data_IF_845399831626
#
_entry.id   IF_845399831626
#
_cell.length_a   1.000
_cell.length_b   1.000
_cell.length_c   1.000
_cell.angle_alpha   90.00
_cell.angle_beta   90.00
_cell.angle_gamma   90.00
#
_symmetry.space_group_name_H-M   'P 1'
#
loop_
_entity.id
_entity.type
_entity.pdbx_description
1 polymer ?
#
# COMPACT_ATOMS: atom_id res chain seq x y z
N UNK A 1 -1.06 -6.19 -21.54
CA UNK A 1 -0.92 -5.25 -20.10
C UNK A 1 -1.96 -5.94 -19.86
N UNK A 2 -1.47 -6.61 -18.39
CA UNK A 2 -2.84 -6.99 -17.20
C UNK A 2 -3.79 -6.09 -16.66
N UNK A 3 -5.45 -6.42 -17.02
CA UNK A 3 -6.34 -5.57 -16.39
C UNK A 3 -6.11 -5.71 -14.88
N UNK A 4 -5.38 -6.56 -14.30
CA UNK A 4 -5.56 -6.40 -12.57
C UNK A 4 -5.01 -5.73 -12.29
N UNK A 5 -3.29 -5.39 -13.21
CA UNK A 5 -2.43 -4.32 -12.88
C UNK A 5 -3.30 -2.71 -12.58
N UNK A 6 -3.88 -2.69 -13.63
CA UNK A 6 -4.40 -1.44 -13.29
C UNK A 6 -5.67 -1.32 -12.58
N UNK A 7 -6.63 -2.73 -12.31
CA UNK A 7 -7.63 -1.50 -11.25
C UNK A 7 -7.07 -1.91 -9.81
N UNK A 8 -5.84 -2.21 -10.00
CA UNK A 8 -4.99 -1.78 -8.15
C UNK A 8 -4.36 -0.21 -8.49
N UNK A 9 -4.00 -0.10 -9.45
CA UNK A 9 -2.94 1.41 -9.36
C UNK A 9 -4.03 2.30 -8.86
N UNK A 10 -3.57 3.03 -8.30
CA UNK A 10 -3.92 4.19 -7.52
C UNK A 10 -5.09 4.18 -6.43
N UNK A 11 -5.69 2.83 -6.55
CA UNK A 11 -6.42 2.73 -5.19
C UNK A 11 -5.86 2.27 -4.30
N UNK A 12 -6.70 2.93 -2.61
CA UNK A 12 -6.08 3.08 -1.80
C UNK A 12 -6.98 1.43 -0.90
N UNK A 13 -5.85 1.31 -0.29
CA UNK A 13 -5.49 0.18 0.75
C UNK A 13 -6.90 -0.11 1.66
N UNK A 14 -7.48 -1.06 1.90
CA UNK A 14 -8.88 -0.92 2.62
C UNK A 14 -10.05 -0.01 2.57
N UNK A 15 -10.14 0.17 1.25
CA UNK A 15 -11.46 1.63 0.90
C UNK A 15 -12.21 0.01 0.03
N UNK A 16 -13.60 0.74 0.81
CA UNK A 16 -14.44 -0.34 0.28
C UNK A 16 -14.94 -0.15 -1.23
N UNK A 17 -14.79 -1.06 -2.37
CA UNK A 17 -15.34 -0.78 -4.08
C UNK A 17 -16.93 -0.30 -4.15
N UNK A 18 -17.35 -0.22 -3.06
CA UNK A 18 -18.93 0.68 -3.25
C UNK A 18 -18.43 2.03 -2.84
N UNK A 19 -17.84 2.46 -1.98
CA UNK A 19 -17.15 3.96 -1.66
C UNK A 19 -17.58 4.42 -3.06
N UNK A 20 -18.58 5.51 -3.13
CA UNK A 20 -18.63 6.55 -4.34
C UNK A 20 -17.05 7.38 -4.85
N UNK A 21 -16.62 7.85 -3.17
CA UNK A 21 -15.07 8.16 -3.29
C UNK A 21 -13.54 7.60 -3.53
N UNK A 22 -13.79 6.46 -4.34
CA UNK A 22 -12.44 5.79 -4.56
C UNK A 22 -11.33 6.33 -5.12
N UNK A 23 -10.34 5.75 -4.61
CA UNK A 23 -8.93 6.69 -5.16
C UNK A 23 -8.41 7.42 -3.94
N UNK A 24 -7.39 8.01 -3.97
CA UNK A 24 -6.77 8.74 -2.93
C UNK A 24 -7.47 10.39 -2.91
N UNK A 25 -7.77 11.03 -1.91
CA UNK A 25 -8.50 12.34 -1.21
C UNK A 25 -7.36 13.37 -1.01
N UNK A 26 -7.70 14.47 -1.83
CA UNK A 26 -6.78 15.54 -1.56
C UNK A 26 -6.94 15.90 0.18
N UNK A 27 -5.49 16.68 0.21
CA UNK A 27 -5.37 17.20 1.62
C UNK A 27 -4.91 15.20 2.68
N UNK A 28 -4.88 14.27 2.06
CA UNK A 28 -3.90 13.37 2.58
C UNK A 28 -2.89 12.40 2.17
N UNK A 29 -2.27 11.87 2.88
CA UNK A 29 -0.81 11.55 2.67
C UNK A 29 -0.83 10.41 2.04
N UNK A 30 -0.36 9.76 1.48
CA UNK A 30 -0.06 8.17 0.82
C UNK A 30 1.36 7.56 0.59
N UNK A 31 1.53 6.87 0.75
CA UNK A 31 2.85 5.62 0.17
C UNK A 31 2.21 4.99 -1.01
N UNK A 32 3.18 4.18 -1.87
CA UNK A 32 2.22 4.10 -2.74
C UNK A 32 2.95 2.27 -2.47
N UNK A 33 2.57 1.27 -2.98
CA UNK A 33 3.10 0.65 -2.09
C UNK A 33 3.67 -0.40 -3.48
N UNK A 34 5.01 -1.22 -3.72
CA UNK A 34 5.47 -1.35 -4.72
C UNK A 34 5.79 -2.74 -4.59
N UNK A 35 5.77 -3.83 -5.73
CA UNK A 35 6.02 -5.61 -5.76
C UNK A 35 5.34 -6.02 -4.61
N UNK A 36 5.51 -7.55 -4.37
CA UNK A 36 3.94 -8.19 -4.14
C UNK A 36 3.00 -8.39 -4.32
N UNK A 37 2.23 -8.64 -3.48
CA UNK A 37 0.79 -9.23 -3.87
C UNK A 37 -0.84 -7.46 -3.63
N UNK A 38 0.13 -6.43 -3.13
CA UNK A 38 -0.63 -5.24 -2.78
C UNK A 38 0.19 -3.98 -4.17
N UNK A 39 0.70 -4.66 -4.69
CA UNK A 39 1.69 -3.79 -5.89
C UNK A 39 0.65 -2.82 -6.37
N UNK A 40 1.29 -1.75 -6.52
CA UNK A 40 0.08 -1.01 -7.16
C UNK A 40 -0.70 0.07 -5.84
N UNK A 41 -1.31 -0.11 -4.93
CA UNK A 41 -2.29 0.49 -3.97
C UNK A 41 -1.52 1.26 -3.41
N UNK A 42 -2.08 2.11 -2.96
CA UNK A 42 -1.91 3.54 -1.83
C UNK A 42 -2.33 3.08 -0.84
N UNK A 43 -1.15 3.64 0.69
CA UNK A 43 -1.09 2.94 1.83
C UNK A 43 -1.88 4.26 2.46
N UNK A 44 -3.11 5.10 3.11
CA UNK A 44 -3.20 6.26 3.95
C UNK A 44 -2.17 6.47 5.13
N UNK A 45 -1.13 7.00 4.76
CA UNK A 45 -0.56 7.04 6.57
C UNK A 45 -0.56 8.65 6.87
N UNK A 46 -1.67 8.64 6.33
CA UNK A 46 -1.98 10.71 7.00
C UNK A 46 -1.91 10.38 8.86
N UNK A 47 -1.49 11.70 9.16
CA UNK A 47 -1.30 11.75 10.96
C UNK A 47 0.26 10.74 11.65
N UNK A 48 0.34 9.78 10.08
CA UNK A 48 1.45 8.48 11.16
C UNK A 48 2.91 9.45 11.69
N UNK A 49 3.19 9.01 12.84
CA UNK A 49 4.60 9.91 13.01
C UNK A 49 5.76 8.92 12.06
N UNK A 50 6.84 9.66 12.30
CA UNK A 50 7.82 9.55 11.63
C UNK A 50 8.84 8.22 11.76
N UNK A 51 8.45 7.70 13.33
CA UNK A 51 8.53 6.63 14.05
C UNK A 51 7.51 5.61 12.88
N UNK A 52 6.71 5.61 13.18
CA UNK A 52 5.77 4.65 12.43
C UNK A 52 5.84 4.33 11.19
N UNK A 53 6.36 5.36 10.60
CA UNK A 53 6.76 5.56 8.76
C UNK A 53 7.89 4.78 8.58
N UNK A 54 8.91 5.18 9.45
CA UNK A 54 9.88 4.33 9.38
C UNK A 54 10.49 2.78 9.47
N UNK A 55 9.55 2.17 10.55
CA UNK A 55 9.22 1.00 10.89
C UNK A 55 8.56 -0.16 9.80
N UNK A 56 7.97 0.36 8.77
CA UNK A 56 7.37 -0.51 7.76
C UNK A 56 5.91 -0.98 8.35
N UNK A 57 5.91 -1.87 7.48
CA UNK A 57 3.67 -2.40 8.02
C UNK A 57 3.87 -3.71 7.64
N UNK A 58 3.19 -4.29 8.22
CA UNK A 58 2.40 -5.65 8.30
C UNK A 58 0.96 -5.33 7.79
N UNK A 59 0.89 -5.46 6.47
CA UNK A 59 -0.56 -5.34 6.15
C UNK A 59 -1.56 -6.55 5.40
N UNK A 60 -2.66 -7.31 6.31
CA UNK A 60 -3.70 -7.98 5.99
C UNK A 60 -4.07 -8.24 4.77
N UNK A 61 -4.04 -9.24 4.16
CA UNK A 61 -4.07 -9.39 2.89
C UNK A 61 -4.54 -11.19 2.58
N UNK A 62 -5.51 -11.45 1.20
CA UNK A 62 -5.77 -12.67 0.88
C UNK A 62 -4.98 -13.03 -0.03
N UNK A 63 -4.22 -12.32 -0.40
CA UNK A 63 -3.68 -12.33 -1.87
C UNK A 63 -2.08 -12.83 -2.02
N UNK A 64 -1.39 -12.82 -0.87
CA UNK A 64 -0.43 -13.26 -0.64
C UNK A 64 0.11 -14.75 -0.60
N UNK A 65 0.89 -15.24 -0.52
CA UNK A 65 0.96 -16.51 0.13
C UNK A 65 0.43 -17.64 1.09
N UNK A 66 0.42 -17.20 1.61
CA UNK A 66 -0.96 -17.18 3.03
C UNK A 66 -2.20 -17.54 2.84
N UNK A 67 -2.49 -16.97 2.15
CA UNK A 67 -3.79 -16.54 1.97
C UNK A 67 -4.11 -15.67 2.99
N UNK A 68 -5.95 -16.16 3.51
CA UNK A 68 -6.60 -15.46 4.32
C UNK A 68 -5.60 -15.59 5.57
N UNK A 69 -5.84 -14.48 6.28
CA UNK A 69 -5.17 -14.62 7.50
C UNK A 69 -3.84 -13.89 7.27
N UNK A 70 -2.87 -14.21 6.11
CA UNK A 70 -1.65 -13.71 5.80
C UNK A 70 -1.29 -12.54 6.19
N UNK A 71 -0.19 -11.64 5.80
CA UNK A 71 0.04 -10.63 5.76
C UNK A 71 1.12 -9.99 5.09
N UNK A 72 1.75 -9.34 4.02
CA UNK A 72 2.40 -8.95 3.40
C UNK A 72 3.37 -7.53 3.94
N UNK A 73 4.73 -7.98 3.88
CA UNK A 73 5.71 -7.13 4.69
C UNK A 73 5.62 -6.17 3.42
N UNK A 74 5.73 -4.89 4.29
CA UNK A 74 6.46 -3.62 2.93
C UNK A 74 7.27 -2.38 3.57
N UNK A 75 8.81 -2.64 3.65
CA UNK A 75 9.44 -1.32 3.77
C UNK A 75 9.65 -0.06 3.39
N UNK A 76 9.76 1.47 3.93
CA UNK A 76 10.25 2.29 3.55
C UNK A 76 11.05 2.32 2.86
N UNK A 77 10.82 2.77 0.82
CA UNK A 77 12.40 3.73 0.71
C UNK A 77 12.35 4.89 0.86
N UNK A 78 13.93 5.14 0.74
CA UNK A 78 14.34 6.58 1.09
C UNK A 78 13.45 7.71 -0.27
N UNK A 79 12.83 9.23 0.50
CA UNK A 79 12.01 9.41 -0.55
C UNK A 79 12.81 10.46 -1.24
N UNK A 80 12.74 10.59 -2.37
CA UNK A 80 13.42 11.68 -3.07
C UNK A 80 12.53 12.49 -3.19
N UNK A 81 13.28 14.15 -3.42
CA UNK A 81 12.61 15.17 -3.35
C UNK A 81 11.00 15.20 -4.60
N UNK A 82 10.20 15.60 -4.25
CA UNK A 82 9.16 15.79 -4.90
C UNK A 82 8.03 14.74 -5.49
N UNK A 83 9.16 13.26 -5.05
CA UNK A 83 8.43 11.98 -5.34
C UNK A 83 7.31 11.95 -4.32
N UNK A 84 5.85 10.87 -4.47
CA UNK A 84 5.15 9.93 -3.64
C UNK A 84 6.24 9.33 -2.93
N UNK A 85 5.98 9.22 -1.47
CA UNK A 85 6.82 8.15 -0.84
C UNK A 85 6.44 6.67 -1.20
N UNK A 86 7.17 5.87 -1.16
CA UNK A 86 7.21 4.74 -1.37
C UNK A 86 7.53 3.61 -0.74
N UNK A 87 7.00 2.36 -0.32
CA UNK A 87 7.70 1.22 0.35
C UNK A 87 7.53 -0.23 -0.40
N UNK A 88 8.48 -0.64 -0.49
CA UNK A 88 9.27 -1.93 -0.94
C UNK A 88 8.53 -3.55 -0.04
N UNK A 89 8.28 -4.55 -1.25
CA UNK A 89 7.23 -5.06 -0.10
C UNK A 89 8.79 -6.33 0.29
N UNK A 90 8.60 -6.62 1.12
CA UNK A 90 9.97 -7.30 1.98
C UNK A 90 9.65 -8.91 2.08
N UNK A 91 8.32 -9.30 1.70
CA UNK A 91 7.41 -10.77 2.01
C UNK A 91 7.01 -10.93 2.80
N UNK A 92 6.04 -12.06 2.56
CA UNK A 92 5.22 -12.41 3.18
C UNK A 92 4.80 -13.20 4.25
N UNK A 93 4.08 -13.24 5.40
CA UNK A 93 3.94 -13.93 6.65
C UNK A 93 2.94 -14.29 7.04
N UNK A 94 2.32 -15.71 7.73
CA UNK A 94 1.15 -16.06 8.34
C UNK A 94 0.33 -14.92 9.10
#
# INVERSE_FOLDING_TARGET
>A
MDRDEELLRGRVYGQDHDDPRQGPQPGRDYAELVGGPLDGLLLDITGWTKGEIETGVALPTELGHFGAGGRAMYDPRDPRPGERRRWDWSGDTP
#
